data_IF_278219830798
#
_entry.id   IF_278219830798
#
_cell.length_a   1.000
_cell.length_b   1.000
_cell.length_c   1.000
_cell.angle_alpha   90.00
_cell.angle_beta   90.00
_cell.angle_gamma   90.00
#
_symmetry.space_group_name_H-M   'P 1'
#
loop_
_entity.id
_entity.type
_entity.pdbx_description
1 polymer ?
#
# COMPACT_ATOMS: atom_id res chain seq x y z
N UNK A 1 -11.71 -19.67 -26.09
CA UNK A 1 -11.77 -18.89 -24.95
C UNK A 1 -12.45 -17.57 -25.01
N UNK A 2 -13.66 -17.43 -24.60
CA UNK A 2 -13.74 -15.88 -24.40
C UNK A 2 -13.37 -15.23 -23.19
N UNK A 3 -13.41 -14.30 -22.97
CA UNK A 3 -12.92 -13.07 -22.51
C UNK A 3 -13.50 -12.78 -20.47
N UNK A 4 -14.89 -13.45 -20.19
CA UNK A 4 -14.98 -14.01 -19.02
C UNK A 4 -14.33 -14.89 -18.59
N UNK A 5 -14.45 -16.07 -19.61
CA UNK A 5 -13.31 -17.26 -19.20
C UNK A 5 -12.11 -16.86 -18.89
N UNK A 6 -11.97 -16.38 -19.88
CA UNK A 6 -10.17 -16.13 -19.95
C UNK A 6 -9.63 -15.41 -18.01
N UNK A 7 -10.77 -14.68 -17.78
CA UNK A 7 -10.54 -13.54 -16.39
C UNK A 7 -11.06 -15.08 -15.50
N UNK A 8 -11.61 -15.60 -15.45
CA UNK A 8 -12.23 -16.66 -14.41
C UNK A 8 -10.81 -17.36 -14.52
N UNK A 9 -10.77 -18.11 -15.33
CA UNK A 9 -9.50 -19.02 -15.40
C UNK A 9 -8.01 -18.13 -14.55
N UNK A 10 -7.63 -17.33 -15.32
CA UNK A 10 -6.63 -16.36 -14.05
C UNK A 10 -7.02 -16.07 -12.61
N UNK A 11 -8.30 -15.98 -12.54
CA UNK A 11 -8.17 -15.34 -11.07
C UNK A 11 -8.23 -17.13 -10.35
N UNK A 12 -8.94 -17.90 -11.30
CA UNK A 12 -8.78 -18.94 -10.01
C UNK A 12 -7.50 -20.04 -9.88
N UNK A 13 -6.30 -19.97 -11.55
CA UNK A 13 -5.09 -20.03 -10.74
C UNK A 13 -4.41 -19.61 -9.99
N UNK A 14 -4.78 -18.23 -10.08
CA UNK A 14 -3.84 -16.96 -9.04
C UNK A 14 -4.27 -17.16 -7.46
N UNK A 15 -5.57 -17.66 -7.43
CA UNK A 15 -6.22 -18.04 -6.23
C UNK A 15 -5.81 -19.23 -5.27
N UNK A 16 -5.33 -20.04 -6.43
CA UNK A 16 -5.27 -21.22 -6.06
C UNK A 16 -3.75 -21.18 -5.52
N UNK A 17 -2.69 -20.51 -5.95
CA UNK A 17 -1.41 -19.91 -5.64
C UNK A 17 -1.04 -19.45 -4.82
N UNK A 18 -2.17 -17.77 -3.85
CA UNK A 18 -2.93 -17.64 -3.12
C UNK A 18 -2.81 -18.74 -1.97
N UNK A 19 -3.42 -19.73 -2.11
CA UNK A 19 -4.23 -20.41 -1.12
C UNK A 19 -2.54 -21.76 -0.35
N UNK A 20 -1.97 -21.77 -1.51
CA UNK A 20 -0.66 -23.38 -1.56
C UNK A 20 0.53 -22.81 -1.52
N UNK A 21 0.94 -21.25 -1.95
CA UNK A 21 2.17 -20.62 -1.37
C UNK A 21 2.01 -19.36 -0.80
N UNK A 22 3.02 -20.08 0.66
CA UNK A 22 3.10 -19.10 1.81
C UNK A 22 3.35 -17.80 1.48
N UNK A 23 4.27 -17.99 0.35
CA UNK A 23 5.10 -16.56 -0.43
C UNK A 23 3.58 -15.45 -0.79
N UNK A 24 3.01 -16.39 -1.35
CA UNK A 24 1.80 -15.58 -2.44
C UNK A 24 0.78 -15.14 -1.47
N UNK A 25 0.03 -13.64 -1.72
CA UNK A 25 -0.85 -13.35 -0.73
C UNK A 25 -1.58 -12.02 -0.70
N UNK A 26 -2.14 -11.52 -0.42
CA UNK A 26 -2.62 -9.91 -0.10
C UNK A 26 -3.47 -9.12 -1.46
N UNK A 27 -3.83 -10.54 -2.24
CA UNK A 27 -4.91 -10.26 -3.41
C UNK A 27 -4.44 -11.04 -4.40
N UNK A 28 -4.91 -9.85 -5.81
CA UNK A 28 -4.16 -10.26 -6.85
C UNK A 28 -4.94 -9.10 -8.07
N UNK A 29 -3.87 -8.74 -8.86
CA UNK A 29 -4.17 -7.67 -9.77
C UNK A 29 -4.22 -8.64 -11.03
N UNK A 30 -5.03 -7.89 -12.19
CA UNK A 30 -5.52 -8.31 -13.55
C UNK A 30 -5.59 -7.43 -14.41
N UNK A 31 -4.94 -7.52 -15.23
CA UNK A 31 -4.49 -6.73 -16.14
C UNK A 31 -5.36 -7.15 -17.43
N UNK A 32 -6.11 -6.94 -18.53
CA UNK A 32 -6.62 -7.42 -19.69
C UNK A 32 -6.34 -6.59 -20.74
N UNK A 33 -6.02 -6.93 -21.97
CA UNK A 33 -5.17 -6.92 -22.98
C UNK A 33 -5.94 -6.95 -24.72
N UNK A 34 -7.00 -6.09 -24.51
CA UNK A 34 -7.63 -6.04 -26.04
C UNK A 34 -7.50 -5.45 -27.31
N UNK A 35 -7.88 -5.75 -28.26
CA UNK A 35 -7.85 -4.60 -29.56
C UNK A 35 -8.53 -3.22 -29.43
N UNK A 36 -9.35 -3.03 -28.05
CA UNK A 36 -10.20 -2.29 -27.93
C UNK A 36 -9.42 -1.37 -26.79
N UNK A 37 -8.40 -1.93 -26.42
CA UNK A 37 -7.29 -0.73 -25.36
C UNK A 37 -7.45 -1.90 -24.02
N UNK A 38 -7.06 -1.22 -22.93
CA UNK A 38 -6.19 -2.26 -21.74
C UNK A 38 -7.22 -1.78 -20.29
N UNK A 39 -7.55 -2.88 -19.81
CA UNK A 39 -8.42 -2.57 -18.62
C UNK A 39 -7.68 -3.22 -17.59
N UNK A 40 -7.31 -2.64 -15.97
CA UNK A 40 -6.76 -3.12 -14.64
C UNK A 40 -7.91 -3.11 -13.82
N UNK A 41 -7.59 -4.42 -12.85
CA UNK A 41 -8.47 -4.78 -12.03
C UNK A 41 -7.85 -4.91 -10.54
N UNK A 42 -8.08 -4.50 -9.63
CA UNK A 42 -7.40 -4.98 -8.54
C UNK A 42 -8.49 -5.86 -7.88
N UNK A 43 -8.03 -6.88 -6.95
CA UNK A 43 -9.03 -7.77 -6.12
C UNK A 43 -8.50 -7.74 -5.02
N UNK A 44 -8.63 -7.04 -3.83
CA UNK A 44 -7.91 -6.69 -2.44
C UNK A 44 -7.95 -8.25 -1.52
N UNK A 45 -7.17 -8.78 -0.93
CA UNK A 45 -7.22 -9.96 -0.06
C UNK A 45 -8.55 -9.58 0.56
N UNK A 46 -9.41 -10.40 0.92
CA UNK A 46 -10.79 -10.59 1.75
C UNK A 46 -10.33 -10.13 3.69
N UNK A 47 -10.12 -8.87 3.81
CA UNK A 47 -9.61 -8.52 4.88
C UNK A 47 -8.52 -9.16 5.73
N UNK A 48 -7.84 -7.79 6.52
CA UNK A 48 -7.28 -7.92 7.79
C UNK A 48 -8.05 -8.98 8.96
N UNK A 49 -7.70 -9.54 9.41
CA UNK A 49 -8.17 -10.27 10.60
C UNK A 49 -8.73 -8.91 11.40
N UNK A 50 -9.25 -9.10 12.18
CA UNK A 50 -10.37 -7.58 13.07
C UNK A 50 -9.18 -7.80 13.99
N UNK A 51 -8.71 -6.65 14.15
CA UNK A 51 -7.70 -6.18 15.38
C UNK A 51 -8.37 -6.27 17.00
N UNK A 52 -7.88 -7.09 17.62
CA UNK A 52 -8.81 -7.70 18.71
C UNK A 52 -8.38 -6.54 20.33
N UNK A 53 -7.55 -5.66 20.09
CA UNK A 53 -7.95 -4.82 20.82
C UNK A 53 -6.77 -3.44 20.34
N UNK A 54 -6.67 -2.26 20.93
CA UNK A 54 -5.86 -1.21 20.36
C UNK A 54 -4.35 -1.08 20.85
N UNK A 55 -3.84 -1.17 19.85
CA UNK A 55 -2.08 -1.02 20.78
C UNK A 55 -2.11 0.73 21.22
N UNK A 56 -2.69 1.50 21.62
CA UNK A 56 -2.56 2.51 21.63
C UNK A 56 -1.66 2.59 22.63
N UNK A 57 -0.82 3.41 22.98
CA UNK A 57 -0.61 3.43 24.51
C UNK A 57 -0.63 5.07 25.44
N UNK A 58 -0.67 4.97 26.77
CA UNK A 58 -1.07 6.26 27.13
C UNK A 58 -0.01 7.32 26.53
N UNK A 59 -0.32 8.52 26.53
CA UNK A 59 0.96 10.04 26.40
C UNK A 59 1.96 9.73 27.76
N UNK A 60 3.20 9.57 27.86
CA UNK A 60 4.36 9.51 28.68
C UNK A 60 4.93 7.28 28.46
N UNK A 61 4.26 6.81 28.09
CA UNK A 61 4.70 5.51 28.22
C UNK A 61 5.78 5.41 27.67
N UNK A 62 6.65 5.98 26.81
CA UNK A 62 8.11 6.35 26.35
C UNK A 62 8.73 7.02 26.83
N UNK A 63 10.19 6.54 27.16
CA UNK A 63 11.01 7.89 28.10
C UNK A 63 11.82 8.42 26.72
N UNK A 64 11.69 9.77 27.20
CA UNK A 64 12.46 10.80 26.33
C UNK A 64 13.52 11.46 26.79
N UNK A 65 14.99 11.46 26.20
CA UNK A 65 16.17 11.59 26.41
C UNK A 65 16.16 13.27 26.13
N UNK A 66 15.98 13.76 25.37
CA UNK A 66 15.84 15.02 24.68
C UNK A 66 14.71 15.39 24.00
N UNK A 67 14.30 16.58 23.80
CA UNK A 67 13.33 17.65 23.24
C UNK A 67 13.78 18.21 22.36
N UNK A 68 13.39 18.34 21.11
CA UNK A 68 13.97 19.88 20.07
C UNK A 68 13.09 19.75 18.74
N UNK A 69 12.71 21.79 18.95
CA UNK A 69 11.61 22.34 17.80
C UNK A 69 12.12 22.13 16.80
N UNK A 70 12.05 21.43 15.55
CA UNK A 70 12.47 21.40 14.45
C UNK A 70 11.13 22.63 13.53
N UNK A 71 11.85 23.75 13.03
CA UNK A 71 11.07 24.62 12.41
C UNK A 71 11.27 24.06 11.07
N UNK A 72 10.27 24.21 10.35
CA UNK A 72 10.17 23.55 9.17
C UNK A 72 10.02 25.64 8.20
N UNK A 73 11.29 25.52 7.56
CA UNK A 73 11.52 26.85 6.65
C UNK A 73 10.71 27.03 5.55
N UNK A 74 9.95 27.73 5.32
CA UNK A 74 9.61 27.89 4.01
C UNK A 74 10.79 27.76 2.93
N UNK A 75 10.62 27.44 1.56
CA UNK A 75 11.61 27.22 1.00
C UNK A 75 12.25 28.13 0.25
N UNK A 76 11.51 29.80 0.31
CA UNK A 76 12.18 31.04 -0.04
C UNK A 76 13.16 31.52 1.63
N UNK A 77 12.23 31.46 2.26
CA UNK A 77 13.35 31.69 4.04
C UNK A 77 14.86 31.19 3.33
N UNK A 78 15.08 29.54 3.25
CA UNK A 78 15.78 29.08 2.64
C UNK A 78 16.77 29.49 1.67
N UNK A 79 16.53 29.81 0.73
CA UNK A 79 17.06 30.32 -0.41
C UNK A 79 17.77 32.30 0.09
N UNK A 80 16.81 32.59 0.39
CA UNK A 80 17.17 33.98 1.43
C UNK A 80 18.66 34.10 2.16
N UNK A 81 18.69 33.00 3.31
CA UNK A 81 19.87 32.77 4.20
C UNK A 81 21.05 32.14 3.91
N UNK A 82 20.78 31.33 3.03
CA UNK A 82 22.52 30.65 2.02
C UNK A 82 22.35 31.67 0.66
N UNK A 83 21.67 32.52 -0.14
CA UNK A 83 21.95 33.12 -0.90
C UNK A 83 22.51 34.86 -1.02
N UNK A 84 22.81 34.79 0.75
CA UNK A 84 23.55 36.70 0.90
C UNK A 84 25.15 36.16 0.74
N UNK A 85 25.72 35.78 -0.06
CA UNK A 85 27.29 36.03 -0.07
C UNK A 85 28.04 36.66 -1.39
#
# INVERSE_FOLDING_TARGET
MNSDEAKLLTSNATLAGIEKDLASGRGFETCIITPSGMEHRVEPAAKSYKQLGTYTFPVGATPILGETIVRELDPDEIMSTFGSS
#
